data_IF_423593307632
#
_entry.id   IF_423593307632
#
_cell.length_a   1.000
_cell.length_b   1.000
_cell.length_c   1.000
_cell.angle_alpha   90.00
_cell.angle_beta   90.00
_cell.angle_gamma   90.00
#
_symmetry.space_group_name_H-M   'P 1'
#
loop_
_entity.id
_entity.type
_entity.pdbx_description
1 polymer ?
#
# COMPACT_ATOMS: atom_id res chain seq x y z
N UNK A 1 12.27 -15.98 -12.08
CA UNK A 1 12.61 -14.13 -12.51
C UNK A 1 10.29 -13.45 -12.86
N UNK A 2 9.34 -14.29 -12.58
CA UNK A 2 8.33 -14.11 -12.84
C UNK A 2 7.33 -13.43 -11.26
N UNK A 3 7.93 -14.35 -10.70
CA UNK A 3 7.15 -14.68 -9.07
C UNK A 3 7.04 -13.36 -8.47
N UNK A 4 8.51 -12.44 -8.56
CA UNK A 4 8.78 -11.24 -8.13
C UNK A 4 7.59 -10.01 -8.28
N UNK A 5 7.37 -9.97 -9.55
CA UNK A 5 6.43 -9.33 -10.25
C UNK A 5 4.90 -9.01 -9.59
N UNK A 6 4.81 -10.49 -9.53
CA UNK A 6 3.33 -10.69 -9.05
C UNK A 6 3.30 -10.69 -7.37
N UNK A 7 4.20 -10.44 -6.64
CA UNK A 7 4.22 -10.16 -4.82
C UNK A 7 4.08 -8.76 -5.20
N UNK A 8 4.49 -8.15 -5.96
CA UNK A 8 4.76 -6.57 -6.04
C UNK A 8 3.52 -6.13 -6.62
N UNK A 9 2.74 -7.09 -7.99
CA UNK A 9 1.38 -6.33 -7.57
C UNK A 9 0.33 -6.88 -6.40
N UNK A 10 0.40 -8.00 -6.26
CA UNK A 10 -0.55 -8.28 -5.29
C UNK A 10 -0.43 -7.27 -4.06
N UNK A 11 0.87 -7.01 -3.66
CA UNK A 11 1.39 -5.85 -2.81
C UNK A 11 0.50 -4.34 -3.09
N UNK A 12 0.85 -3.67 -4.64
CA UNK A 12 0.01 -2.47 -4.78
C UNK A 12 -1.51 -2.67 -4.70
N UNK A 13 -1.99 -4.15 -5.55
CA UNK A 13 -3.58 -4.70 -5.14
C UNK A 13 -3.75 -4.36 -3.90
N UNK A 14 -3.28 -4.93 -2.85
CA UNK A 14 -3.73 -4.88 -1.60
C UNK A 14 -3.73 -3.48 -0.92
N UNK A 15 -2.82 -2.43 -1.01
CA UNK A 15 -2.36 -1.08 -0.86
C UNK A 15 -3.94 -0.12 -1.36
N UNK A 16 -4.12 -0.13 -2.49
CA UNK A 16 -5.52 0.59 -3.28
C UNK A 16 -6.34 0.38 -2.61
N UNK A 17 -6.92 -1.23 -3.04
CA UNK A 17 -8.05 -2.01 -1.68
C UNK A 17 -8.26 -1.26 -0.51
N UNK A 18 -7.10 -1.31 0.32
CA UNK A 18 -7.14 -0.96 1.66
C UNK A 18 -7.34 0.39 2.19
N UNK A 19 -6.97 1.27 0.72
CA UNK A 19 -6.77 2.89 1.24
C UNK A 19 -8.56 3.41 0.86
N UNK A 20 -9.09 2.29 -0.36
CA UNK A 20 -10.11 2.56 -0.64
C UNK A 20 -11.48 2.58 0.37
N UNK A 21 -11.02 0.86 0.87
CA UNK A 21 -12.28 0.43 2.11
C UNK A 21 -12.01 1.19 3.22
N UNK A 22 -11.04 2.27 3.31
CA UNK A 22 -10.51 3.24 4.68
C UNK A 22 -10.60 4.62 4.34
N UNK A 23 -11.71 4.74 3.22
CA UNK A 23 -11.35 6.06 2.53
C UNK A 23 -12.03 7.66 3.48
N UNK A 24 -12.59 6.73 4.48
CA UNK A 24 -13.72 7.68 5.76
C UNK A 24 -12.13 8.10 6.44
N UNK A 25 -11.19 7.25 6.75
CA UNK A 25 -10.31 7.75 7.62
C UNK A 25 -9.30 8.62 7.13
N UNK A 26 -8.74 9.49 7.96
CA UNK A 26 -7.59 10.78 7.54
C UNK A 26 -6.42 9.68 6.47
N UNK A 27 -5.86 9.96 5.27
CA UNK A 27 -4.96 9.09 4.73
C UNK A 27 -3.15 9.05 5.65
N UNK A 28 -3.22 9.76 6.55
CA UNK A 28 -2.23 9.22 7.77
C UNK A 28 -2.03 8.16 8.65
N UNK A 29 -3.43 8.29 9.06
CA UNK A 29 -4.08 7.17 9.72
C UNK A 29 -4.34 5.54 9.19
N UNK A 30 -4.67 5.56 7.58
CA UNK A 30 -4.32 4.64 6.49
C UNK A 30 -3.00 4.14 6.44
N UNK A 31 -1.85 5.10 6.36
CA UNK A 31 -0.65 4.90 5.80
C UNK A 31 0.33 4.59 7.22
N UNK A 32 -0.03 4.66 8.46
CA UNK A 32 0.31 4.30 9.36
C UNK A 32 -0.21 2.78 9.45
N UNK A 33 -1.29 2.65 9.26
CA UNK A 33 -1.84 0.95 9.62
C UNK A 33 -1.40 0.21 8.63
N UNK A 34 -1.01 0.94 7.45
CA UNK A 34 0.09 -0.11 6.31
C UNK A 34 0.89 -0.07 6.31
N UNK A 35 1.70 0.80 7.44
CA UNK A 35 3.25 0.48 7.26
C UNK A 35 3.44 -0.55 8.34
N UNK A 36 2.62 -0.71 9.41
CA UNK A 36 2.33 -1.64 10.40
C UNK A 36 2.11 -2.86 10.31
N UNK A 37 0.83 -3.07 9.36
CA UNK A 37 1.03 -4.07 8.67
C UNK A 37 1.55 -4.92 7.46
N UNK A 38 2.73 -3.97 6.33
CA UNK A 38 3.29 -4.87 5.44
C UNK A 38 4.71 -4.74 5.88
N UNK A 39 5.09 -3.95 7.11
CA UNK A 39 6.61 -3.84 7.88
C UNK A 39 7.20 -3.08 6.56
N UNK A 40 6.95 -1.93 5.85
CA UNK A 40 7.47 -1.25 4.88
C UNK A 40 7.06 0.49 5.27
N UNK A 41 8.47 0.95 4.64
CA UNK A 41 8.39 2.51 4.96
C UNK A 41 7.42 3.44 4.11
N UNK A 42 6.86 4.19 4.86
CA UNK A 42 5.67 5.32 4.81
C UNK A 42 6.00 5.81 3.00
N UNK A 43 7.52 5.94 2.56
CA UNK A 43 7.09 6.46 1.70
C UNK A 43 7.56 5.52 0.35
N UNK A 44 7.64 3.89 0.93
CA UNK A 44 7.14 3.30 -0.09
C UNK A 44 6.16 3.03 -0.03
N UNK A 45 4.98 3.39 0.65
CA UNK A 45 3.63 3.36 0.42
C UNK A 45 3.12 4.33 -0.38
N UNK A 46 3.56 5.55 -0.01
CA UNK A 46 3.83 6.79 -1.15
C UNK A 46 3.88 7.02 -2.34
N UNK A 47 4.89 5.90 -2.73
CA UNK A 47 5.53 5.78 -3.78
C UNK A 47 4.52 4.59 -4.96
N UNK A 48 4.00 3.82 -3.93
CA UNK A 48 3.10 2.72 -4.60
C UNK A 48 1.77 3.32 -5.23
N UNK A 49 1.24 4.18 -4.49
CA UNK A 49 -0.24 5.09 -4.21
C UNK A 49 0.24 6.09 -5.15
N UNK A 50 1.70 6.79 -5.55
CA UNK A 50 1.60 8.12 -6.90
C UNK A 50 2.22 6.99 -7.69
N UNK A 51 2.70 6.33 -7.81
CA UNK A 51 3.12 5.42 -9.05
C UNK A 51 1.70 5.13 -10.20
N UNK A 52 1.22 6.26 -10.81
CA UNK A 52 0.11 5.81 -12.03
C UNK A 52 1.17 5.02 -13.27
#
# INVERSE_FOLDING_TARGET
>A
MKRHKELQDKRKKFINQYVEDNNHKQMKVIISELVDKLFISEKTIYNILNQE
#
